data_IF_263716979921
#
_entry.id   IF_263716979921
#
_cell.length_a   1.000
_cell.length_b   1.000
_cell.length_c   1.000
_cell.angle_alpha   90.00
_cell.angle_beta   90.00
_cell.angle_gamma   90.00
#
_symmetry.space_group_name_H-M   'P 1'
#
loop_
_entity.id
_entity.type
_entity.pdbx_description
1 polymer ?
#
# COMPACT_ATOMS: atom_id res chain seq x y z
N UNK A 1 5.95 38.76 -60.82
CA UNK A 1 5.73 38.55 -59.44
C UNK A 1 4.58 37.46 -59.70
N UNK A 2 5.38 36.09 -60.47
CA UNK A 2 4.64 34.79 -60.24
C UNK A 2 5.30 33.39 -59.83
N UNK A 3 6.15 33.51 -59.64
CA UNK A 3 7.08 32.22 -59.30
C UNK A 3 7.04 32.13 -57.88
N UNK A 4 6.56 32.63 -56.82
CA UNK A 4 6.62 32.61 -55.70
C UNK A 4 5.23 31.90 -55.05
N UNK A 5 3.65 31.98 -55.81
CA UNK A 5 2.31 31.55 -55.37
C UNK A 5 2.97 29.48 -55.34
N UNK A 6 3.15 29.29 -56.27
CA UNK A 6 3.66 27.93 -56.50
C UNK A 6 4.34 27.40 -54.70
N UNK A 7 5.05 28.04 -54.65
CA UNK A 7 6.18 27.38 -53.12
C UNK A 7 5.42 27.57 -52.04
N UNK A 8 3.96 28.88 -51.94
CA UNK A 8 3.37 28.74 -50.47
C UNK A 8 2.61 27.80 -50.21
N UNK A 9 1.91 26.82 -51.48
CA UNK A 9 1.18 26.09 -51.57
C UNK A 9 1.55 24.86 -51.33
N UNK A 10 3.21 24.28 -51.26
CA UNK A 10 3.77 22.92 -51.20
C UNK A 10 3.96 23.15 -49.35
N UNK A 11 3.54 23.94 -48.72
CA UNK A 11 4.21 24.19 -47.52
C UNK A 11 3.28 24.15 -46.26
N UNK A 12 1.92 24.37 -46.78
CA UNK A 12 0.84 24.21 -46.26
C UNK A 12 -0.05 23.00 -46.44
N UNK A 13 0.27 21.76 -47.23
CA UNK A 13 0.06 20.50 -47.29
C UNK A 13 0.59 19.68 -46.60
N UNK A 14 1.71 20.64 -45.81
CA UNK A 14 2.97 18.97 -44.75
C UNK A 14 2.50 19.08 -43.52
N UNK A 15 1.60 20.41 -43.08
CA UNK A 15 1.51 20.78 -41.67
C UNK A 15 0.05 19.42 -41.07
N UNK A 16 -0.53 18.81 -42.07
CA UNK A 16 -2.12 18.23 -41.98
C UNK A 16 -1.94 17.46 -41.35
N UNK A 17 -0.74 16.39 -41.78
CA UNK A 17 -1.11 15.01 -41.39
C UNK A 17 0.15 14.43 -40.24
N UNK A 18 0.14 15.18 -39.46
CA UNK A 18 0.42 14.83 -38.16
C UNK A 18 -0.88 15.02 -36.88
N UNK A 19 -1.71 14.24 -37.18
CA UNK A 19 -2.70 13.77 -35.68
C UNK A 19 -1.92 13.45 -34.94
N UNK A 20 -1.02 13.39 -33.84
CA UNK A 20 -0.95 12.68 -33.11
C UNK A 20 -2.20 12.16 -31.93
N UNK A 21 -2.20 11.01 -32.51
CA UNK A 21 -3.31 10.75 -31.26
C UNK A 21 -2.75 10.19 -30.24
N UNK A 22 -2.64 11.46 -29.14
CA UNK A 22 -2.34 11.31 -27.88
C UNK A 22 -3.11 10.28 -27.36
N UNK A 23 -3.39 8.84 -27.69
CA UNK A 23 -3.92 8.59 -26.47
C UNK A 23 -3.54 8.36 -25.22
N UNK A 24 -4.59 9.02 -24.54
CA UNK A 24 -4.33 9.78 -22.70
C UNK A 24 -4.65 7.76 -22.33
N UNK A 25 -3.65 7.07 -22.05
CA UNK A 25 -3.43 6.04 -21.27
C UNK A 25 -4.49 6.78 -19.90
N UNK A 26 -5.63 5.94 -19.84
CA UNK A 26 -6.59 6.51 -18.34
C UNK A 26 -5.14 5.73 -17.62
N UNK A 27 -5.12 6.32 -16.68
CA UNK A 27 -3.86 6.54 -15.10
C UNK A 27 -4.41 5.01 -14.96
N UNK A 28 -4.34 3.62 -14.55
CA UNK A 28 -4.74 2.72 -14.50
C UNK A 28 -4.56 3.15 -12.33
N UNK A 29 -5.40 3.03 -11.67
CA UNK A 29 -5.84 3.21 -10.16
C UNK A 29 -4.91 2.36 -9.70
N UNK A 30 -3.98 2.70 -9.02
CA UNK A 30 -3.27 2.29 -8.27
C UNK A 30 -2.99 1.59 -7.08
N UNK A 31 -3.64 0.04 -7.60
CA UNK A 31 -4.55 -0.67 -6.46
C UNK A 31 -3.24 -0.56 -5.03
N UNK A 32 -4.12 -0.34 -3.72
CA UNK A 32 -3.87 -0.06 -2.72
C UNK A 32 -3.78 -1.67 -2.07
N UNK A 33 -2.69 -1.74 -1.23
CA UNK A 33 -2.15 -2.90 -0.63
C UNK A 33 -3.34 -3.89 0.08
N UNK A 34 -4.25 -2.31 1.01
CA UNK A 34 -5.03 -2.97 2.21
C UNK A 34 -6.40 -2.97 1.37
N UNK A 35 -7.20 -4.09 1.50
CA UNK A 35 -8.10 -4.74 0.54
C UNK A 35 -9.62 -3.68 1.29
N UNK A 36 -10.20 -3.55 0.17
CA UNK A 36 -11.50 -2.71 0.72
C UNK A 36 -12.21 -3.57 1.62
N UNK A 37 -12.40 -4.42 1.84
CA UNK A 37 -13.00 -5.16 3.27
C UNK A 37 -12.10 -5.64 4.65
N UNK A 38 -11.01 -5.13 4.70
CA UNK A 38 -10.00 -4.93 5.39
C UNK A 38 -10.25 -4.77 7.38
N UNK A 39 -10.16 -4.94 8.03
CA UNK A 39 -10.52 -5.05 9.28
C UNK A 39 -9.52 -4.02 9.72
N UNK A 40 -9.95 -2.81 10.24
CA UNK A 40 -8.98 -1.83 10.86
C UNK A 40 -8.79 -2.41 12.55
N UNK A 41 -7.76 -2.77 12.68
CA UNK A 41 -7.39 -3.39 14.22
C UNK A 41 -6.62 -1.87 14.88
N UNK A 42 -5.92 -1.28 14.51
CA UNK A 42 -5.33 -0.17 15.29
C UNK A 42 -5.27 1.39 14.49
N UNK A 43 -5.29 2.28 15.47
CA UNK A 43 -4.97 3.74 14.57
C UNK A 43 -4.11 4.71 15.55
N UNK A 44 -3.09 5.36 15.16
CA UNK A 44 -2.19 6.29 16.25
C UNK A 44 -1.34 6.88 15.53
N UNK A 45 -0.55 7.76 15.61
CA UNK A 45 0.46 8.82 15.41
C UNK A 45 1.91 8.50 15.74
N UNK A 46 2.41 8.68 14.26
CA UNK A 46 4.41 8.11 14.79
C UNK A 46 5.27 9.56 15.69
N UNK A 47 6.20 9.11 15.94
CA UNK A 47 6.67 10.46 16.98
C UNK A 47 6.37 11.60 16.73
N UNK A 48 7.03 12.00 14.86
CA UNK A 48 6.66 13.16 13.87
C UNK A 48 5.37 13.57 13.24
N UNK A 49 4.44 12.71 14.48
CA UNK A 49 2.71 13.03 14.19
C UNK A 49 2.70 12.89 13.05
N UNK A 50 3.01 11.78 12.38
CA UNK A 50 2.19 11.34 11.22
C UNK A 50 0.94 9.97 11.71
N UNK A 51 -0.07 10.08 10.57
CA UNK A 51 -1.02 9.41 11.23
C UNK A 51 -1.00 8.20 10.65
N UNK A 52 -1.00 6.93 11.04
CA UNK A 52 -1.19 5.71 10.58
C UNK A 52 -2.31 4.66 11.16
N UNK A 53 -2.65 3.72 10.11
CA UNK A 53 -3.78 2.96 10.44
C UNK A 53 -3.39 1.34 10.34
N UNK A 54 -3.53 0.67 11.10
CA UNK A 54 -3.03 -0.74 10.96
C UNK A 54 -4.00 -1.85 10.64
N UNK A 55 -4.78 -2.31 9.40
CA UNK A 55 -5.58 -3.44 9.04
C UNK A 55 -4.89 -4.97 9.05
N UNK A 56 -5.66 -5.64 9.19
CA UNK A 56 -5.80 -7.04 8.76
C UNK A 56 -6.97 -6.95 7.43
N UNK A 57 -6.35 -7.85 6.03
CA UNK A 57 -6.86 -7.98 5.10
C UNK A 57 -7.61 -9.48 5.27
N UNK A 58 -9.16 -9.68 4.46
CA UNK A 58 -9.26 -10.89 4.50
C UNK A 58 -8.17 -12.07 4.25
N UNK A 59 -7.90 -12.69 5.36
CA UNK A 59 -6.88 -14.03 4.86
C UNK A 59 -8.02 -15.34 5.36
N UNK A 60 -7.33 -16.27 4.76
CA UNK A 60 -7.64 -17.72 5.11
C UNK A 60 -6.81 -17.88 6.44
N UNK A 61 -7.38 -17.85 8.07
CA UNK A 61 -6.78 -18.06 8.73
C UNK A 61 -5.81 -19.51 9.04
N UNK A 62 -4.85 -19.42 8.74
CA UNK A 62 -4.07 -20.79 9.00
C UNK A 62 -4.04 -21.17 10.15
N UNK A 63 -4.86 -22.33 10.61
CA UNK A 63 -4.84 -22.51 12.34
C UNK A 63 -3.79 -22.71 12.92
N UNK A 64 -4.32 -22.39 14.37
CA UNK A 64 -3.16 -21.65 15.62
C UNK A 64 -2.66 -23.24 16.21
N UNK A 65 -1.50 -23.12 16.04
CA UNK A 65 -0.75 -24.46 16.82
C UNK A 65 -0.72 -24.25 17.74
N UNK A 66 -1.80 -24.78 19.16
CA UNK A 66 -2.13 -24.82 20.40
C UNK A 66 -1.14 -26.15 20.84
N UNK A 67 -0.11 -25.21 21.44
CA UNK A 67 0.83 -25.96 21.89
C UNK A 67 0.18 -26.80 23.56
N UNK A 68 0.80 -27.78 23.93
CA UNK A 68 0.09 -28.57 25.27
C UNK A 68 0.44 -27.53 26.40
N UNK A 69 1.18 -26.49 26.20
CA UNK A 69 1.67 -25.22 27.50
C UNK A 69 0.96 -24.12 27.23
N UNK A 70 0.78 -23.63 27.97
CA UNK A 70 -0.05 -21.96 28.03
C UNK A 70 0.28 -20.75 27.29
N UNK A 71 1.15 -21.06 25.80
CA UNK A 71 1.30 -20.56 25.45
C UNK A 71 1.10 -20.78 23.79
N UNK A 72 0.29 -19.47 23.08
CA UNK A 72 -0.19 -19.53 21.97
C UNK A 72 0.61 -18.56 20.66
N UNK A 73 1.02 -19.36 20.25
CA UNK A 73 2.06 -18.65 18.67
C UNK A 73 0.83 -18.66 17.80
N UNK A 74 0.95 -17.49 16.97
CA UNK A 74 0.34 -17.06 15.31
C UNK A 74 0.89 -16.45 14.49
N UNK A 75 0.94 -17.02 13.78
CA UNK A 75 1.88 -15.85 12.38
C UNK A 75 0.52 -15.12 11.73
N UNK A 76 0.97 -13.32 11.74
CA UNK A 76 0.57 -12.79 11.15
C UNK A 76 0.78 -11.62 10.13
N UNK A 77 -0.16 -11.54 9.69
CA UNK A 77 0.01 -10.40 8.32
C UNK A 77 -1.01 -9.37 8.38
N UNK A 78 0.55 -8.01 8.56
CA UNK A 78 -0.31 -6.73 8.96
C UNK A 78 -0.20 -5.60 8.26
N UNK A 79 -1.07 -4.73 7.65
CA UNK A 79 -1.21 -3.76 6.00
C UNK A 79 -0.82 -2.28 6.93
N UNK A 80 -0.06 -1.78 7.57
CA UNK A 80 0.10 -0.39 7.69
C UNK A 80 0.14 0.58 6.53
N UNK A 81 -0.99 1.62 6.86
CA UNK A 81 -1.38 2.73 6.01
C UNK A 81 -0.55 3.90 6.90
N UNK A 82 0.85 4.56 6.11
CA UNK A 82 0.83 6.06 6.68
C UNK A 82 0.56 6.65 6.14
N UNK A 83 -0.84 7.92 6.63
CA UNK A 83 -1.01 9.26 5.87
C UNK A 83 0.48 10.56 5.70
N UNK A 84 1.25 9.80 4.79
CA UNK A 84 2.42 10.26 4.25
C UNK A 84 2.66 9.54 3.08
N UNK A 85 2.87 10.21 1.68
CA UNK A 85 3.59 9.48 0.66
C UNK A 85 4.92 9.30 0.62
N UNK A 86 5.77 10.22 1.63
CA UNK A 86 7.08 10.62 1.77
C UNK A 86 8.09 9.57 3.00
N UNK A 87 7.18 8.85 3.77
CA UNK A 87 7.62 7.70 4.50
C UNK A 87 8.25 6.90 3.77
N UNK A 88 9.23 6.44 4.51
CA UNK A 88 9.78 4.75 4.46
C UNK A 88 9.37 3.89 5.29
N UNK A 89 9.00 2.51 5.06
CA UNK A 89 8.61 1.95 6.25
C UNK A 89 9.52 0.98 6.84
N UNK A 90 9.48 1.37 8.18
CA UNK A 90 10.85 0.71 9.25
C UNK A 90 10.84 -0.95 8.65
N UNK A 91 11.89 -1.22 8.57
CA UNK A 91 12.83 -2.73 8.67
C UNK A 91 11.52 -3.71 9.86
N UNK A 92 11.17 -3.07 11.21
CA UNK A 92 10.45 -3.86 11.84
C UNK A 92 9.45 -2.74 13.00
N UNK A 93 8.22 -3.38 13.11
CA UNK A 93 7.46 -2.54 13.87
C UNK A 93 7.10 -3.93 15.31
N UNK A 94 6.43 -3.44 16.50
CA UNK A 94 6.36 -3.91 17.42
C UNK A 94 4.28 -4.02 17.21
N UNK A 95 4.09 -4.82 17.56
CA UNK A 95 2.65 -5.13 17.42
C UNK A 95 2.28 -5.98 18.55
N UNK A 96 0.36 -5.81 19.34
CA UNK A 96 0.10 -6.66 19.87
C UNK A 96 -1.47 -6.38 19.88
N UNK A 97 -2.06 -7.40 20.21
CA UNK A 97 -3.19 -7.65 19.73
C UNK A 97 -4.11 -8.60 20.29
N UNK A 98 -5.46 -8.70 20.58
CA UNK A 98 -6.25 -9.71 21.59
C UNK A 98 -6.28 -10.60 20.71
N UNK A 99 -6.16 -11.98 20.83
CA UNK A 99 -6.82 -13.24 20.16
C UNK A 99 -8.08 -13.60 20.31
N UNK A 100 -8.80 -13.37 22.29
CA UNK A 100 -9.59 -13.44 22.79
C UNK A 100 -9.60 -12.55 23.89
N UNK A 101 -11.01 -12.53 24.53
CA UNK A 101 -11.29 -11.66 26.03
C UNK A 101 -10.23 -11.99 26.66
N UNK A 102 -9.20 -12.91 26.70
CA UNK A 102 -8.39 -13.39 27.98
C UNK A 102 -6.76 -13.11 27.61
N UNK A 103 -6.57 -13.55 26.42
CA UNK A 103 -5.32 -13.72 25.69
C UNK A 103 -4.94 -12.88 24.81
N UNK A 104 -3.99 -11.56 24.98
CA UNK A 104 -3.13 -10.47 24.53
C UNK A 104 -2.06 -11.21 23.84
N UNK A 105 -1.46 -11.02 22.77
CA UNK A 105 -0.77 -11.43 21.78
C UNK A 105 0.33 -10.38 21.93
N UNK A 106 1.20 -10.88 21.33
CA UNK A 106 2.40 -9.95 20.89
C UNK A 106 3.88 -10.19 20.07
N UNK A 107 4.36 -9.28 19.10
CA UNK A 107 5.66 -9.89 18.95
C UNK A 107 6.05 -8.58 17.64
N UNK A 108 7.44 -8.63 17.95
CA UNK A 108 7.97 -7.81 16.45
C UNK A 108 7.65 -8.61 14.69
N UNK A 109 6.93 -7.60 14.19
CA UNK A 109 6.42 -7.65 12.54
C UNK A 109 7.66 -7.47 11.78
N UNK A 110 7.96 -7.98 10.76
CA UNK A 110 9.14 -7.31 9.85
C UNK A 110 8.98 -7.15 8.34
N UNK A 111 8.97 -6.10 7.90
CA UNK A 111 8.82 -5.66 6.93
C UNK A 111 9.18 -6.52 5.47
N UNK A 112 8.24 -7.12 4.68
CA UNK A 112 8.23 -8.01 3.91
C UNK A 112 8.79 -7.09 2.68
N UNK A 113 9.30 -5.95 2.63
CA UNK A 113 9.98 -4.85 1.20
C UNK A 113 8.78 -4.59 0.41
N UNK A 114 7.79 -4.98 0.42
CA UNK A 114 6.77 -4.52 -0.41
C UNK A 114 5.85 -3.48 0.51
N UNK A 115 6.02 -2.15 -0.65
CA UNK A 115 5.17 -0.99 0.09
C UNK A 115 4.48 -0.04 -0.96
N UNK A 116 3.62 0.50 -0.88
CA UNK A 116 2.58 1.22 -2.18
C UNK A 116 3.05 2.78 -1.82
N UNK A 117 3.59 3.60 -2.58
CA UNK A 117 3.25 4.97 -2.17
C UNK A 117 2.52 5.72 -2.92
N UNK A 118 1.49 6.44 -2.56
CA UNK A 118 0.28 7.25 -3.61
C UNK A 118 0.61 8.39 -3.16
N UNK A 119 0.86 9.14 -4.20
CA UNK A 119 1.40 10.42 -3.86
C UNK A 119 0.01 11.25 -4.34
N UNK A 120 -0.92 10.81 -5.22
CA UNK A 120 -2.19 11.58 -5.04
C UNK A 120 -3.01 12.14 -3.94
N UNK A 121 -3.41 10.32 -3.15
CA UNK A 121 -3.69 11.10 -2.14
C UNK A 121 -3.14 11.06 -0.79
N UNK A 122 -2.00 11.20 -1.23
CA UNK A 122 -0.61 11.23 0.54
C UNK A 122 -0.45 10.41 0.93
N UNK A 123 -0.65 8.69 0.72
CA UNK A 123 -0.11 7.50 1.75
C UNK A 123 0.82 7.16 1.27
N UNK A 124 0.64 5.97 1.96
CA UNK A 124 2.07 4.90 1.98
C UNK A 124 1.52 3.34 3.03
N UNK A 125 1.35 2.98 1.77
CA UNK A 125 0.42 1.25 2.31
C UNK A 125 2.03 0.35 2.43
N UNK A 126 2.09 -0.06 3.40
CA UNK A 126 3.80 -1.31 3.88
C UNK A 126 2.87 -2.14 4.75
N UNK A 127 3.20 -4.02 4.15
CA UNK A 127 3.00 -5.16 4.62
C UNK A 127 4.43 -5.35 5.76
N UNK A 128 3.43 -6.28 6.75
CA UNK A 128 4.37 -6.84 7.60
C UNK A 128 4.09 -7.95 8.31
N UNK A 129 5.06 -9.04 8.30
CA UNK A 129 4.51 -10.08 8.90
C UNK A 129 5.53 -10.57 9.59
N UNK A 130 5.09 -11.55 10.85
CA UNK A 130 6.25 -12.38 12.02
C UNK A 130 4.84 -13.24 12.90
N UNK A 131 5.74 -13.41 14.21
CA UNK A 131 4.67 -14.51 14.86
C UNK A 131 4.21 -13.46 16.31
N UNK A 132 3.34 -13.60 16.64
CA UNK A 132 2.97 -13.12 17.74
C UNK A 132 2.72 -14.27 18.99
N UNK A 133 2.97 -13.67 20.48
CA UNK A 133 2.87 -15.10 20.86
C UNK A 133 2.29 -13.99 22.64
N UNK A 134 1.27 -15.29 22.80
CA UNK A 134 0.36 -15.03 24.51
C UNK A 134 0.31 -15.47 25.26
N UNK A 135 -0.21 -15.85 26.43
CA UNK A 135 -0.34 -16.70 27.68
C UNK A 135 -1.78 -16.91 27.91
N UNK A 136 -2.44 -17.99 28.27
CA UNK A 136 -3.67 -18.35 28.35
C UNK A 136 -3.26 -18.29 30.29
#
# INVERSE_FOLDING_TARGET
MKKYLKFLFSFFAICFLMSLSTTASAAEKQTSLIDENATLLYQGYTEDGIKYEVYENPESKTPNMVTPDTVITQYVTRYIRYYSATITPTQQVFWQENLDSYTVMSGWLTWTGAYLRNYIDNYTDATYTGYLTGNI
#
